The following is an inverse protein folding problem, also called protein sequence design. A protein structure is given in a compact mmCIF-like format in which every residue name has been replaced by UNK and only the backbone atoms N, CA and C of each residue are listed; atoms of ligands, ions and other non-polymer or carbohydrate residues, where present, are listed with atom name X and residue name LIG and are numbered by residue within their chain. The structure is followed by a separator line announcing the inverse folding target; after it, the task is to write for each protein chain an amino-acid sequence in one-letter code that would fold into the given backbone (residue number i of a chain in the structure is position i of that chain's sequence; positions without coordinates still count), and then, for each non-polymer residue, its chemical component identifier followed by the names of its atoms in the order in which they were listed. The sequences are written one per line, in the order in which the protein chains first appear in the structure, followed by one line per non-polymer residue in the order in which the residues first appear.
data_IF_953136775217
#
_entry.id   IF_953136775217
#
_cell.length_a   1.000
_cell.length_b   1.000
_cell.length_c   1.000
_cell.angle_alpha   90.00
_cell.angle_beta   90.00
_cell.angle_gamma   90.00
#
_symmetry.space_group_name_H-M   'P 1'
#
loop_
_entity.id
_entity.type
_entity.pdbx_description
1 polymer ?
#
# COMPACT_ATOMS: atom_id res chain seq x y z
N UNK A 1 -25.15 -46.67 -2.80
CA UNK A 1 -25.67 -45.51 -1.79
C UNK A 1 -24.54 -44.93 -1.28
N UNK A 2 -23.61 -44.50 -1.91
CA UNK A 2 -22.72 -43.34 -1.03
C UNK A 2 -22.21 -42.02 -1.12
N UNK A 3 -23.30 -41.22 -0.16
CA UNK A 3 -23.48 -39.79 0.10
C UNK A 3 -21.41 -39.55 0.20
N UNK A 4 -21.20 -38.97 -0.97
CA UNK A 4 -19.98 -37.59 -0.39
C UNK A 4 -20.35 -36.56 0.37
N UNK A 5 -19.82 -36.40 1.62
CA UNK A 5 -19.28 -35.36 2.74
C UNK A 5 -18.47 -34.58 1.99
N UNK A 6 -19.15 -33.65 1.49
CA UNK A 6 -18.55 -32.09 1.14
C UNK A 6 -17.89 -31.42 2.46
N UNK A 7 -16.67 -31.36 2.53
CA UNK A 7 -16.19 -30.30 3.72
C UNK A 7 -16.00 -29.03 3.52
N UNK A 8 -16.76 -28.34 3.80
CA UNK A 8 -17.31 -26.11 3.36
C UNK A 8 -15.16 -25.97 3.99
N UNK A 9 -14.64 -25.83 3.42
CA UNK A 9 -13.45 -25.06 3.85
C UNK A 9 -13.37 -23.70 4.08
N UNK A 10 -13.32 -23.08 5.75
CA UNK A 10 -14.15 -22.07 6.33
C UNK A 10 -12.97 -21.44 5.99
N UNK A 11 -13.69 -20.21 4.92
CA UNK A 11 -12.84 -18.60 4.60
C UNK A 11 -12.71 -18.07 6.10
N UNK A 12 -11.32 -17.75 6.79
CA UNK A 12 -11.00 -17.14 7.52
C UNK A 12 -11.19 -15.56 7.07
N UNK A 13 -11.78 -14.80 7.19
CA UNK A 13 -12.04 -13.43 7.01
C UNK A 13 -11.07 -12.60 7.54
N UNK A 14 -10.01 -12.43 6.85
CA UNK A 14 -8.84 -11.47 7.95
C UNK A 14 -9.79 -10.13 8.45
N UNK A 15 -9.78 -9.89 9.60
CA UNK A 15 -10.16 -9.31 10.05
C UNK A 15 -9.80 -7.61 10.42
N UNK A 16 -10.21 -6.49 9.85
CA UNK A 16 -9.69 -5.51 9.69
C UNK A 16 -8.67 -5.10 11.22
N UNK A 17 -7.60 -4.49 10.98
CA UNK A 17 -6.75 -4.44 11.57
C UNK A 17 -7.26 -2.92 12.88
N UNK A 18 -7.53 -2.90 13.78
CA UNK A 18 -8.21 -1.92 15.03
C UNK A 18 -6.77 -0.50 15.06
N UNK A 19 -6.38 0.94 14.02
CA UNK A 19 -5.47 1.04 14.16
C UNK A 19 -6.06 2.48 15.12
N UNK A 20 -7.13 2.02 16.08
CA UNK A 20 -7.26 3.18 16.54
C UNK A 20 -6.30 3.32 18.15
N UNK A 21 -5.59 4.84 18.20
CA UNK A 21 -4.57 4.98 19.43
C UNK A 21 -3.38 4.19 18.95
N UNK A 22 -3.09 3.83 18.02
CA UNK A 22 -1.98 3.14 17.18
C UNK A 22 -1.26 3.61 16.54
N UNK A 23 0.21 3.57 16.35
CA UNK A 23 0.76 4.14 14.51
C UNK A 23 0.67 2.74 13.86
N UNK A 24 0.51 3.39 12.67
CA UNK A 24 0.10 2.04 11.44
C UNK A 24 1.79 2.39 10.90
N UNK A 25 2.42 1.10 10.54
CA UNK A 25 3.34 0.72 9.77
C UNK A 25 3.22 0.01 8.67
N UNK A 26 3.61 0.94 7.48
CA UNK A 26 3.27 0.15 6.32
C UNK A 26 4.87 -0.25 5.76
N UNK A 27 4.73 -1.67 5.36
CA UNK A 27 5.91 -1.75 4.65
C UNK A 27 5.87 -2.33 3.41
N UNK A 28 6.24 -2.75 2.17
CA UNK A 28 6.05 -3.51 0.81
C UNK A 28 5.53 -4.84 0.52
N UNK A 29 6.41 -5.90 1.66
CA UNK A 29 5.56 -7.17 1.65
C UNK A 29 5.11 -7.70 2.56
N UNK A 30 4.05 -8.57 2.74
CA UNK A 30 3.52 -9.42 3.45
C UNK A 30 5.05 -9.83 4.44
N UNK A 31 5.38 -10.86 4.08
CA UNK A 31 6.47 -11.10 4.62
C UNK A 31 7.31 -10.37 5.64
N UNK A 32 7.74 -9.24 4.83
CA UNK A 32 8.18 -8.20 5.92
C UNK A 32 7.42 -7.95 7.13
N UNK A 33 6.61 -7.70 6.79
CA UNK A 33 5.10 -6.76 7.68
C UNK A 33 5.18 -8.21 9.08
N UNK A 34 5.02 -9.45 8.28
CA UNK A 34 4.90 -10.70 9.58
C UNK A 34 6.40 -10.24 10.55
N UNK A 35 7.40 -10.23 10.10
CA UNK A 35 9.19 -10.32 10.72
C UNK A 35 8.78 -8.86 11.26
N UNK A 36 8.80 -7.83 10.92
CA UNK A 36 8.25 -6.40 11.78
C UNK A 36 7.41 -6.56 12.98
N UNK A 37 6.10 -7.21 12.58
CA UNK A 37 5.39 -7.58 13.83
C UNK A 37 5.89 -8.41 15.02
N UNK A 38 7.42 -8.86 14.43
CA UNK A 38 7.72 -9.59 16.08
C UNK A 38 8.43 -8.36 16.43
N UNK A 39 9.04 -7.60 16.38
CA UNK A 39 9.68 -6.92 17.10
C UNK A 39 8.94 -5.40 17.64
N UNK A 40 8.35 -4.83 17.01
CA UNK A 40 6.91 -4.16 17.12
C UNK A 40 5.92 -5.04 18.03
N UNK A 41 5.82 -3.88 19.04
CA UNK A 41 5.03 -4.02 20.58
C UNK A 41 3.51 -4.06 19.97
N UNK A 42 2.58 -4.12 20.61
CA UNK A 42 1.33 -3.45 21.10
C UNK A 42 0.27 -2.45 20.52
N UNK A 43 1.42 -1.64 20.48
CA UNK A 43 1.16 0.18 19.67
C UNK A 43 1.41 0.02 18.58
N UNK A 44 1.64 -0.68 17.81
CA UNK A 44 2.02 -0.69 16.25
C UNK A 44 1.00 -1.61 15.21
N UNK A 45 0.49 -1.31 14.16
CA UNK A 45 0.12 -2.31 13.57
C UNK A 45 0.49 -1.95 12.06
N UNK A 46 1.13 -3.40 11.99
CA UNK A 46 1.57 -3.06 10.55
C UNK A 46 1.43 -3.98 9.32
N UNK A 47 1.06 -3.22 8.07
CA UNK A 47 0.20 -3.74 6.86
C UNK A 47 1.00 -3.27 5.93
N UNK A 48 0.82 -4.14 4.93
CA UNK A 48 1.68 -4.57 3.43
C UNK A 48 1.02 -3.26 2.34
N UNK A 49 1.76 -2.45 1.65
CA UNK A 49 0.83 -2.76 0.74
C UNK A 49 1.31 -3.16 -0.60
N UNK A 50 1.67 -4.40 -0.42
CA UNK A 50 2.24 -5.42 -1.85
C UNK A 50 3.00 -4.98 -2.96
N UNK A 51 3.67 -4.25 -3.01
CA UNK A 51 4.34 -3.87 -3.86
C UNK A 51 3.84 -2.05 -4.39
N UNK A 52 4.15 -2.08 -5.24
CA UNK A 52 3.29 -0.43 -6.00
C UNK A 52 1.53 -0.77 -5.84
N UNK A 53 1.41 0.82 -5.37
CA UNK A 53 -0.02 0.73 -5.82
C UNK A 53 -0.56 1.66 -6.77
N UNK A 54 0.03 2.38 -6.99
CA UNK A 54 -0.77 3.41 -8.39
C UNK A 54 0.65 2.96 -9.74
N UNK A 55 0.46 3.36 -10.55
CA UNK A 55 1.16 3.22 -11.92
C UNK A 55 0.86 4.36 -12.98
N UNK A 56 1.97 4.53 -14.03
CA UNK A 56 0.95 5.12 -15.39
C UNK A 56 -0.45 4.48 -15.79
N UNK A 57 -0.99 5.01 -16.28
CA UNK A 57 -2.40 4.23 -17.45
C UNK A 57 -1.37 3.19 -18.22
N UNK A 58 -2.17 1.99 -18.14
CA UNK A 58 -1.62 1.20 -19.09
C UNK A 58 -1.68 1.51 -20.78
N UNK A 59 -2.86 2.48 -20.72
CA UNK A 59 -3.16 2.95 -22.23
C UNK A 59 -3.43 4.73 -22.35
N UNK A 60 -3.39 5.06 -23.85
CA UNK A 60 -3.18 6.50 -23.47
C UNK A 60 -4.87 6.42 -23.21
N UNK A 61 -5.37 7.89 -22.97
CA UNK A 61 -7.19 8.13 -23.72
C UNK A 61 -7.79 7.93 -25.09
N UNK A 62 -8.90 7.30 -24.97
CA UNK A 62 -9.04 7.31 -26.27
C UNK A 62 -9.47 8.56 -27.13
N UNK A 63 -8.56 8.73 -28.45
CA UNK A 63 -8.39 9.25 -28.94
C UNK A 63 -6.90 10.45 -29.15
N UNK A 64 -6.25 10.21 -28.15
CA UNK A 64 -5.29 10.46 -27.99
C UNK A 64 -3.96 9.66 -28.45
N UNK A 65 -3.01 10.49 -29.41
CA UNK A 65 -2.06 9.50 -29.18
C UNK A 65 -0.71 9.74 -28.77
N UNK A 66 -0.45 9.75 -27.53
CA UNK A 66 0.76 10.03 -26.68
C UNK A 66 1.50 8.94 -26.92
N UNK A 67 3.22 9.12 -26.92
CA UNK A 67 3.64 7.88 -27.01
C UNK A 67 4.31 6.97 -25.44
N UNK A 68 3.60 8.09 -24.27
CA UNK A 68 3.65 7.45 -23.06
C UNK A 68 2.65 7.89 -22.76
N UNK A 69 1.64 6.79 -22.07
CA UNK A 69 0.26 6.98 -21.44
C UNK A 69 0.56 7.40 -20.05
N UNK A 70 -0.48 8.75 -20.13
CA UNK A 70 -0.08 10.00 -18.82
C UNK A 70 1.28 10.07 -18.28
N UNK A 71 2.41 10.68 -19.23
CA UNK A 71 3.22 11.72 -19.31
C UNK A 71 2.94 12.84 -19.91
N UNK A 72 2.50 14.23 -19.61
CA UNK A 72 2.83 14.85 -20.56
C UNK A 72 4.00 15.57 -20.76
N UNK A 73 4.39 15.38 -22.64
CA UNK A 73 5.76 16.11 -22.96
C UNK A 73 6.03 17.29 -23.12
N UNK A 74 4.61 18.00 -22.81
CA UNK A 74 4.88 19.16 -23.32
C UNK A 74 4.55 20.56 -22.10
N UNK A 75 4.14 20.15 -20.96
CA UNK A 75 4.37 20.26 -19.43
C UNK A 75 4.75 19.96 -18.33
N UNK A 76 6.25 19.58 -19.03
CA UNK A 76 7.44 19.42 -17.82
C UNK A 76 7.21 17.96 -17.44
N UNK A 77 7.08 17.33 -18.41
CA UNK A 77 6.90 15.58 -18.25
C UNK A 77 6.13 15.13 -17.00
N UNK A 78 4.74 15.97 -16.61
CA UNK A 78 4.03 15.83 -15.78
C UNK A 78 3.14 14.59 -15.48
N UNK A 79 3.26 13.39 -14.89
CA UNK A 79 2.92 12.27 -14.84
C UNK A 79 1.19 12.16 -14.58
N UNK A 80 0.45 11.03 -14.33
CA UNK A 80 -0.82 11.25 -14.10
C UNK A 80 -0.74 9.88 -13.60
N UNK A 81 -0.79 9.70 -12.86
CA UNK A 81 -0.76 7.80 -12.04
C UNK A 81 -2.09 7.62 -11.50
N UNK A 82 -2.25 5.94 -11.77
CA UNK A 82 -3.85 5.13 -11.36
C UNK A 82 -3.61 4.39 -10.43
N UNK A 83 -4.41 4.34 -9.84
CA UNK A 83 -4.57 3.02 -8.90
C UNK A 83 -4.68 2.00 -9.29
N UNK A 84 -3.66 1.00 -9.32
CA UNK A 84 -3.73 -0.67 -9.87
C UNK A 84 -5.32 -1.16 -9.69
N UNK A 85 -5.55 -1.62 -10.33
CA UNK A 85 -7.33 -2.26 -10.43
C UNK A 85 -6.55 -3.38 -9.30
N UNK A 86 -5.92 -4.02 -9.21
CA UNK A 86 -5.82 -5.25 -8.03
C UNK A 86 -5.65 -5.11 -6.96
N UNK A 87 -4.99 -3.55 -6.79
CA UNK A 87 -5.06 -3.17 -5.36
C UNK A 87 -5.69 -1.86 -4.77
N UNK A 88 -6.70 -1.62 -4.97
CA UNK A 88 -8.04 -0.50 -4.83
C UNK A 88 -8.54 -1.14 -3.49
N UNK A 89 -8.31 -2.29 -3.04
CA UNK A 89 -8.77 -3.14 -2.39
C UNK A 89 -8.00 -2.87 -1.01
N UNK A 90 -6.71 -3.18 -0.97
CA UNK A 90 -5.36 -2.84 -0.30
C UNK A 90 -5.51 -1.21 -0.07
N UNK A 91 -5.28 -0.17 -1.01
CA UNK A 91 -5.23 1.27 -0.59
C UNK A 91 -6.68 1.98 0.13
N UNK A 92 -8.09 0.90 -0.04
CA UNK A 92 -8.88 1.49 1.04
C UNK A 92 -8.75 1.22 2.18
N UNK A 93 -8.15 -0.34 2.37
CA UNK A 93 -7.93 -0.59 3.78
C UNK A 93 -6.78 -0.11 4.25
N UNK A 94 -5.51 0.39 3.82
CA UNK A 94 -4.58 1.28 3.82
C UNK A 94 -4.92 2.70 4.60
N UNK A 95 -5.67 3.42 3.37
CA UNK A 95 -7.12 4.57 3.80
C UNK A 95 -7.62 4.92 5.54
N UNK A 96 -8.28 3.25 5.56
CA UNK A 96 -8.86 3.67 7.01
C UNK A 96 -8.17 3.17 7.86
N UNK A 97 -7.48 2.69 8.01
CA UNK A 97 -6.06 2.06 9.06
C UNK A 97 -5.09 3.52 9.00
N UNK A 98 -5.02 4.12 7.84
CA UNK A 98 -4.51 5.68 8.75
C UNK A 98 -5.17 6.92 9.14
N UNK A 99 -6.61 6.87 8.39
CA UNK A 99 -7.00 7.36 8.97
C UNK A 99 -7.41 7.59 10.90
N UNK A 100 -7.24 6.38 11.06
CA UNK A 100 -7.76 6.18 12.61
C UNK A 100 -6.34 5.88 13.29
N UNK A 101 -5.10 6.07 12.69
CA UNK A 101 -3.75 5.98 13.26
C UNK A 101 -3.31 7.15 14.10
N UNK A 102 -2.47 7.14 14.86
CA UNK A 102 -2.22 8.59 15.46
C UNK A 102 -0.97 8.57 14.42
N UNK A 103 0.24 8.21 14.01
CA UNK A 103 1.03 8.34 12.65
C UNK A 103 1.25 7.13 11.82
N UNK A 104 1.66 7.45 11.08
CA UNK A 104 1.77 6.87 9.50
C UNK A 104 3.38 6.30 9.56
N UNK A 105 3.86 5.67 9.22
CA UNK A 105 5.56 4.88 9.20
C UNK A 105 5.50 4.55 8.24
N UNK A 106 6.32 4.90 6.75
CA UNK A 106 6.76 4.02 6.03
C UNK A 106 8.10 3.51 5.98
N UNK A 107 8.14 2.16 6.26
CA UNK A 107 8.99 1.16 6.39
C UNK A 107 9.42 0.01 5.15
N UNK A 108 9.55 1.50 3.93
CA UNK A 108 9.70 0.23 2.34
C UNK A 108 11.27 0.49 2.40
N UNK A 109 12.06 0.27 1.56
CA UNK A 109 12.84 -0.52 1.31
C UNK A 109 14.18 1.17 1.51
N UNK A 110 15.36 0.91 1.83
CA UNK A 110 16.38 1.81 1.22
C UNK A 110 16.86 1.62 -0.10
N UNK A 111 16.19 1.87 -1.36
CA UNK A 111 16.14 2.36 -2.56
C UNK A 111 15.42 2.85 -3.21
N UNK A 112 15.47 3.51 -4.45
CA UNK A 112 14.74 4.68 -5.04
C UNK A 112 13.43 4.03 -5.33
N UNK A 113 13.19 2.69 -5.56
CA UNK A 113 11.93 2.08 -5.21
C UNK A 113 11.34 2.07 -4.32
N UNK A 114 11.44 1.86 -2.86
CA UNK A 114 11.29 2.12 -2.01
C UNK A 114 10.73 3.46 -1.55
N UNK A 115 11.54 4.24 -1.94
CA UNK A 115 11.18 5.33 -2.00
C UNK A 115 10.17 6.31 -2.82
N UNK A 116 9.93 5.40 -3.76
CA UNK A 116 8.88 5.70 -4.98
C UNK A 116 7.43 4.85 -4.14
N UNK A 117 7.54 4.27 -3.87
CA UNK A 117 6.17 3.65 -3.53
C UNK A 117 5.97 4.20 -1.73
N UNK A 118 6.93 4.96 -1.23
CA UNK A 118 6.26 5.33 -0.17
C UNK A 118 5.47 6.74 -0.03
N UNK A 119 6.41 7.44 -1.13
CA UNK A 119 5.63 8.61 -1.75
C UNK A 119 4.63 8.46 -2.20
N UNK A 120 4.57 7.39 -3.28
CA UNK A 120 3.49 7.11 -3.85
C UNK A 120 2.13 6.48 -2.75
N UNK A 121 2.30 6.12 -1.71
CA UNK A 121 1.27 5.80 -0.69
C UNK A 121 1.20 6.95 -0.10
N UNK A 122 1.57 7.91 0.40
CA UNK A 122 1.57 9.05 0.99
C UNK A 122 0.72 9.69 0.43
N UNK A 123 0.64 10.15 -1.17
CA UNK A 123 -0.26 11.33 -2.26
C UNK A 123 -1.57 10.68 -1.90
N UNK A 124 -1.45 8.93 -2.19
CA UNK A 124 -2.70 8.11 -2.55
C UNK A 124 -3.40 8.23 -1.40
N UNK A 125 -2.60 8.19 0.18
CA UNK A 125 -3.35 8.14 1.09
C UNK A 125 -4.13 9.45 1.85
N UNK A 126 -3.34 10.41 1.54
CA UNK A 126 -4.11 11.81 1.41
C UNK A 126 -3.49 12.45 2.61
N UNK A 127 -2.49 11.92 3.37
CA UNK A 127 -1.35 12.29 4.29
C UNK A 127 -0.56 13.72 4.13
N UNK A 128 -0.68 14.26 5.42
CA UNK A 128 0.46 15.42 5.52
C UNK A 128 1.60 15.24 6.14
N UNK A 129 2.99 15.66 5.94
CA UNK A 129 4.28 15.73 6.41
C UNK A 129 4.04 15.19 7.60
N UNK A 130 3.39 16.07 8.33
CA UNK A 130 3.28 16.07 9.58
C UNK A 130 2.88 14.79 10.54
N UNK A 131 2.03 14.01 9.24
CA UNK A 131 1.86 12.77 10.14
C UNK A 131 2.31 11.50 9.47
N UNK A 132 3.21 11.69 8.91
CA UNK A 132 4.36 10.64 7.75
C UNK A 132 5.27 10.90 8.97
N UNK A 133 6.06 9.53 9.26
CA UNK A 133 7.65 9.29 9.39
C UNK A 133 8.29 8.31 8.25
N UNK A 134 9.50 8.49 7.89
CA UNK A 134 10.13 7.50 7.01
C UNK A 134 11.36 6.60 8.05
N UNK A 135 11.19 5.35 7.79
CA UNK A 135 12.39 4.27 8.60
C UNK A 135 13.03 3.61 7.01
N UNK A 136 14.16 4.27 7.83
CA UNK A 136 15.03 3.01 6.83
C UNK A 136 15.73 1.93 7.88
N UNK A 137 16.14 0.82 7.31
CA UNK A 137 17.05 -0.30 7.90
C UNK A 137 17.50 -0.89 6.62
N UNK A 138 18.87 -1.52 6.79
CA UNK A 138 19.54 -2.60 5.59
C UNK A 138 19.27 -3.65 5.58
N UNK A 139 18.93 -4.40 7.02
CA UNK A 139 18.32 -6.07 7.53
C UNK A 139 17.46 -6.00 8.49
N UNK A 140 16.63 -7.26 8.02
CA UNK A 140 15.74 -7.38 9.17
C UNK A 140 15.06 -9.07 9.18
#
# INVERSE_FOLDING_TARGET
MAKKTTTKKKSTTKKAANTAGKHLVIVESPTKAKTINKYLGSDYVVMASVGHVRDLPSRAPKGEKQPVPGVDLDNDFKPTYEVLPTKKKTVTDLKKAAKNAADVWFATDLDREGEAIAWHLQEQLNLKNKETKRIVFHEI
#
